data_IF_701022195256
#
_entry.id   IF_701022195256
#
_cell.length_a   1.000
_cell.length_b   1.000
_cell.length_c   1.000
_cell.angle_alpha   90.00
_cell.angle_beta   90.00
_cell.angle_gamma   90.00
#
_symmetry.space_group_name_H-M   'P 1'
#
loop_
_entity.id
_entity.type
_entity.pdbx_description
1 polymer ?
#
# COMPACT_ATOMS: atom_id res chain seq x y z
N UNK A 1 -9.91 -2.05 -6.75
CA UNK A 1 -9.88 -1.34 -5.46
C UNK A 1 -9.86 -1.77 -4.39
N UNK A 2 -11.14 -3.13 -4.20
CA UNK A 2 -11.17 -4.16 -3.67
C UNK A 2 -9.93 -4.92 -3.51
N UNK A 3 -9.03 -5.40 -4.23
CA UNK A 3 -7.85 -6.42 -4.21
C UNK A 3 -6.86 -5.52 -3.44
N UNK A 4 -6.45 -4.55 -4.18
CA UNK A 4 -5.18 -3.63 -3.56
C UNK A 4 -5.62 -3.39 -2.11
N UNK A 5 -6.76 -2.94 -1.66
CA UNK A 5 -7.35 -2.32 -0.28
C UNK A 5 -6.90 -3.83 0.97
N UNK A 6 -7.27 -4.98 0.20
CA UNK A 6 -6.63 -6.41 0.60
C UNK A 6 -5.45 -6.08 0.50
N UNK A 7 -4.85 -6.44 -0.38
CA UNK A 7 -3.32 -6.66 -0.03
C UNK A 7 -2.43 -5.36 0.70
N UNK A 8 -2.75 -4.49 0.59
CA UNK A 8 -2.64 -3.14 1.88
C UNK A 8 -2.85 -3.67 3.15
N UNK A 9 -4.04 -4.58 3.45
CA UNK A 9 -4.66 -5.02 4.59
C UNK A 9 -3.69 -6.12 5.05
N UNK A 10 -3.55 -7.00 4.36
CA UNK A 10 -2.03 -8.05 4.33
C UNK A 10 -0.96 -8.17 4.94
N UNK A 11 -1.06 -6.71 4.00
CA UNK A 11 0.86 -5.69 4.22
C UNK A 11 1.13 -5.65 5.62
N UNK A 12 -0.07 -4.83 6.30
CA UNK A 12 0.03 -4.18 7.36
C UNK A 12 -0.36 -5.17 9.07
N UNK A 13 -1.13 -6.16 8.54
CA UNK A 13 -1.52 -7.21 9.64
C UNK A 13 0.09 -8.06 9.79
N UNK A 14 0.72 -8.16 8.66
CA UNK A 14 2.20 -9.12 8.50
C UNK A 14 2.99 -8.11 9.27
N UNK A 15 3.12 -6.72 8.76
CA UNK A 15 4.09 -5.55 9.68
C UNK A 15 4.00 -5.65 11.04
N UNK A 16 2.53 -5.63 11.61
CA UNK A 16 2.18 -5.66 12.51
C UNK A 16 2.63 -7.15 13.53
N UNK A 17 2.87 -8.02 13.45
CA UNK A 17 2.85 -9.40 13.66
C UNK A 17 4.66 -9.28 13.57
N UNK A 18 4.97 -8.59 12.44
CA UNK A 18 6.34 -8.49 12.94
C UNK A 18 7.29 -7.79 14.01
N UNK A 19 6.46 -6.79 13.66
CA UNK A 19 6.74 -5.84 15.18
C UNK A 19 6.30 -6.59 16.64
N UNK A 20 5.46 -7.28 16.53
CA UNK A 20 5.13 -8.46 17.63
C UNK A 20 6.09 -9.27 18.24
N UNK A 21 6.77 -9.58 17.03
CA UNK A 21 7.57 -11.10 17.20
C UNK A 21 8.94 -10.64 17.89
N UNK A 22 8.47 -9.97 17.25
CA UNK A 22 10.55 -8.78 17.42
C UNK A 22 11.38 -9.11 16.15
N UNK A 23 10.95 -9.21 15.55
CA UNK A 23 11.88 -10.11 14.04
C UNK A 23 10.77 -10.24 13.23
N UNK A 24 11.36 -9.94 11.58
CA UNK A 24 10.86 -10.13 10.42
C UNK A 24 10.66 -11.60 10.04
N UNK A 25 9.84 -11.86 8.90
CA UNK A 25 9.10 -12.90 8.54
C UNK A 25 10.01 -13.53 8.06
N UNK A 26 10.53 -15.03 8.49
CA UNK A 26 11.42 -16.19 7.84
C UNK A 26 13.24 -15.67 8.45
N UNK A 27 13.73 -14.25 8.58
CA UNK A 27 15.14 -13.95 8.88
C UNK A 27 15.42 -14.66 10.29
N UNK A 28 16.26 -15.06 10.37
CA UNK A 28 17.05 -15.32 11.72
C UNK A 28 17.66 -13.65 12.56
N UNK A 29 16.79 -14.16 14.06
CA UNK A 29 16.99 -13.06 15.05
C UNK A 29 17.58 -13.66 16.83
N UNK A 30 18.25 -13.10 17.30
CA UNK A 30 18.36 -12.95 18.53
C UNK A 30 17.45 -12.71 19.61
N UNK A 31 16.63 -11.63 19.26
CA UNK A 31 15.67 -10.84 19.68
C UNK A 31 14.16 -11.51 19.49
N UNK A 32 14.27 -12.62 18.63
CA UNK A 32 12.75 -13.21 18.55
C UNK A 32 12.27 -13.66 19.25
N UNK A 33 10.80 -13.28 19.99
CA UNK A 33 10.19 -14.03 21.48
C UNK A 33 9.05 -14.67 20.63
N UNK A 34 8.69 -14.95 19.57
CA UNK A 34 7.36 -15.49 18.76
C UNK A 34 7.48 -16.03 17.35
N UNK A 35 7.12 -16.58 16.75
CA UNK A 35 6.99 -17.24 15.64
C UNK A 35 5.50 -17.48 14.81
N UNK A 36 5.31 -17.29 13.58
CA UNK A 36 4.33 -17.24 12.90
C UNK A 36 3.50 -18.76 12.89
N UNK A 37 2.71 -18.89 12.72
CA UNK A 37 2.57 -20.48 12.51
C UNK A 37 1.28 -19.89 11.72
N UNK A 38 1.30 -20.21 10.40
CA UNK A 38 0.18 -19.99 9.46
C UNK A 38 -0.48 -18.71 9.52
N UNK A 39 -1.82 -18.67 8.87
CA UNK A 39 -3.03 -17.28 8.86
C UNK A 39 -4.12 -18.06 9.20
N UNK A 40 -5.39 -17.17 9.33
CA UNK A 40 -6.66 -17.03 9.81
C UNK A 40 -7.26 -16.50 8.18
N UNK A 41 -7.98 -17.14 7.96
CA UNK A 41 -8.79 -16.63 6.87
C UNK A 41 -10.38 -16.14 7.81
N UNK A 42 -10.42 -14.73 7.38
CA UNK A 42 -11.38 -14.04 8.16
C UNK A 42 -12.26 -13.40 6.80
N UNK A 43 -13.55 -13.00 6.62
CA UNK A 43 -14.23 -12.13 6.23
C UNK A 43 -13.76 -10.39 6.78
N UNK A 44 -13.89 -9.45 6.13
CA UNK A 44 -13.97 -7.67 6.74
C UNK A 44 -15.07 -7.31 5.34
N UNK A 45 -15.51 -6.36 6.35
CA UNK A 45 -16.84 -5.83 6.10
C UNK A 45 -15.87 -4.31 5.52
N UNK A 46 -15.80 -3.91 4.10
CA UNK A 46 -15.48 -2.51 3.78
C UNK A 46 -16.45 -1.91 2.84
N UNK A 47 -16.11 -0.47 2.83
CA UNK A 47 -17.51 0.03 2.21
C UNK A 47 -17.04 -0.54 0.96
N UNK A 48 -15.96 -0.92 0.00
CA UNK A 48 -15.43 -1.39 -0.98
C UNK A 48 -16.22 -2.87 -1.53
N UNK A 49 -16.93 -2.83 -0.25
CA UNK A 49 -16.88 -4.82 -0.31
C UNK A 49 -16.69 -5.71 0.70
N UNK A 50 -16.89 -7.18 1.20
CA UNK A 50 -16.12 -7.67 1.81
C UNK A 50 -15.11 -8.45 1.32
N UNK A 51 -13.54 -8.17 1.81
CA UNK A 51 -12.91 -8.60 1.39
C UNK A 51 -11.98 -10.24 2.29
N UNK A 52 -11.40 -11.09 1.75
CA UNK A 52 -10.82 -12.23 2.42
C UNK A 52 -9.36 -11.62 2.93
N UNK A 53 -9.24 -11.50 4.59
CA UNK A 53 -8.28 -11.38 4.79
C UNK A 53 -7.05 -12.66 5.33
N UNK A 54 -6.30 -12.02 5.07
CA UNK A 54 -5.31 -13.79 6.17
C UNK A 54 -4.30 -12.92 7.25
N UNK A 55 -5.47 -12.75 8.72
CA UNK A 55 -4.49 -12.89 10.22
C UNK A 55 -3.82 -13.99 10.28
N UNK A 56 -2.45 -13.41 10.55
CA UNK A 56 -1.29 -14.07 11.19
C UNK A 56 -1.37 -14.79 12.43
N UNK A 57 -1.10 -16.02 12.61
CA UNK A 57 -1.15 -17.09 13.36
C UNK A 57 -0.09 -16.84 14.44
N UNK A 58 0.14 -16.47 15.56
CA UNK A 58 1.09 -16.34 16.77
C UNK A 58 1.31 -17.79 17.36
N UNK A 59 2.42 -18.20 17.67
CA UNK A 59 2.94 -19.53 18.53
C UNK A 59 2.87 -19.45 19.90
N UNK A 60 2.76 -18.29 20.37
CA UNK A 60 2.46 -18.08 21.80
C UNK A 60 1.27 -16.54 21.71
N UNK A 61 0.66 -16.47 22.47
CA UNK A 61 -0.57 -15.55 22.19
C UNK A 61 -1.68 -15.68 21.44
N UNK A 62 -2.26 -14.59 21.04
CA UNK A 62 -3.41 -13.93 19.87
C UNK A 62 -3.23 -12.87 19.39
N UNK A 63 -3.02 -12.77 17.89
CA UNK A 63 -3.01 -11.45 17.36
C UNK A 63 -4.44 -11.55 17.11
N UNK A 64 -4.74 -9.99 17.18
CA UNK A 64 -5.99 -9.22 17.06
C UNK A 64 -5.84 -7.96 17.08
N UNK A 65 -5.91 -7.22 16.32
CA UNK A 65 -5.79 -5.80 16.01
C UNK A 65 -7.10 -5.30 16.34
N UNK A 66 -7.17 -4.33 17.09
CA UNK A 66 -8.49 -3.72 17.57
C UNK A 66 -9.02 -3.11 16.63
N UNK A 67 -8.47 -2.58 15.92
CA UNK A 67 -9.02 -1.61 14.46
C UNK A 67 -9.86 -3.05 13.61
N UNK A 68 -9.64 -3.93 13.95
CA UNK A 68 -9.97 -5.45 13.10
C UNK A 68 -11.05 -6.25 13.72
N UNK A 69 -11.93 -5.92 14.71
CA UNK A 69 -12.47 -6.01 15.77
C UNK A 69 -13.71 -4.98 15.37
N UNK A 70 -13.66 -3.89 15.53
CA UNK A 70 -14.72 -2.94 15.12
C UNK A 70 -15.62 -2.91 13.63
N UNK A 71 -16.92 -3.22 13.50
CA UNK A 71 -17.37 -2.89 12.35
C UNK A 71 -17.23 -1.74 11.82
N UNK A 72 -16.65 -1.70 10.17
CA UNK A 72 -16.26 -0.41 9.50
C UNK A 72 -15.38 1.00 9.90
N UNK A 73 -14.35 0.89 10.67
CA UNK A 73 -13.48 1.77 11.06
C UNK A 73 -12.83 2.80 10.51
N UNK A 74 -12.82 3.66 11.03
CA UNK A 74 -12.03 5.32 10.37
C UNK A 74 -11.05 4.69 9.91
N UNK A 75 -10.30 4.32 10.56
CA UNK A 75 -8.83 2.92 9.29
C UNK A 75 -9.51 2.75 8.17
N UNK A 76 -10.10 2.24 8.39
CA UNK A 76 -10.89 1.91 6.54
C UNK A 76 -10.90 2.88 6.11
N UNK A 77 -11.76 3.72 6.50
CA UNK A 77 -12.15 5.26 6.03
C UNK A 77 -11.10 5.87 5.13
N UNK A 78 -9.88 5.98 5.99
CA UNK A 78 -9.10 5.95 6.18
C UNK A 78 -8.00 5.89 4.60
N UNK A 79 -7.70 4.69 4.74
CA UNK A 79 -7.24 3.40 4.15
C UNK A 79 -7.56 3.61 2.67
N UNK A 80 -8.91 3.49 2.49
CA UNK A 80 -10.11 3.75 1.18
C UNK A 80 -9.00 4.87 0.76
N UNK A 81 -9.13 6.27 1.67
CA UNK A 81 -9.35 7.62 0.72
C UNK A 81 -7.36 7.71 0.21
N UNK A 82 -6.53 6.88 1.13
CA UNK A 82 -5.47 7.39 0.75
C UNK A 82 -4.93 6.54 -0.50
N UNK A 83 -5.14 5.55 -0.36
CA UNK A 83 -5.22 4.56 -1.75
C UNK A 83 -5.91 4.87 -3.15
N UNK A 84 -7.23 5.96 -2.84
CA UNK A 84 -7.78 6.35 -3.69
C UNK A 84 -6.67 7.63 -4.32
N UNK A 85 -6.35 8.24 -3.33
CA UNK A 85 -5.56 9.79 -3.92
C UNK A 85 -4.36 9.23 -4.43
N UNK A 86 -3.41 7.90 -3.70
CA UNK A 86 -2.21 7.93 -4.54
C UNK A 86 -2.47 7.09 -5.56
N UNK A 87 -3.80 6.65 -6.42
CA UNK A 87 -3.98 6.27 -7.71
C UNK A 87 -3.91 7.46 -8.72
N UNK A 88 -5.15 8.27 -7.27
CA UNK A 88 -5.29 9.90 -8.73
C UNK A 88 -4.15 10.81 -8.99
N UNK A 89 -2.81 10.71 -7.97
CA UNK A 89 -1.79 10.92 -8.41
C UNK A 89 -1.18 10.81 -9.05
N UNK A 90 -0.59 9.28 -8.80
CA UNK A 90 0.14 8.43 -9.73
C UNK A 90 -0.19 9.00 -11.29
N UNK A 91 -1.59 9.24 -11.69
CA UNK A 91 -2.53 9.72 -12.80
C UNK A 91 -2.08 10.91 -13.37
N UNK A 92 -1.97 12.04 -12.43
CA UNK A 92 -1.27 13.05 -13.10
C UNK A 92 0.15 13.26 -13.00
N UNK A 93 0.62 12.67 -12.25
CA UNK A 93 2.23 13.17 -12.07
C UNK A 93 2.54 12.32 -13.76
N UNK A 94 2.01 11.09 -14.01
CA UNK A 94 2.41 10.82 -15.58
C UNK A 94 2.00 11.59 -16.60
N UNK A 95 0.87 12.47 -16.49
CA UNK A 95 0.06 13.59 -17.68
C UNK A 95 1.54 14.82 -17.38
N UNK A 96 1.68 15.32 -16.11
CA UNK A 96 2.51 16.54 -16.08
C UNK A 96 3.80 16.07 -16.39
N UNK A 97 4.50 14.62 -16.32
CA UNK A 97 5.60 14.69 -16.93
C UNK A 97 5.66 14.52 -18.63
N UNK A 98 4.41 14.30 -19.16
CA UNK A 98 4.57 14.01 -20.76
C UNK A 98 4.19 15.32 -21.10
N UNK A 99 3.48 16.26 -20.21
CA UNK A 99 3.52 18.01 -20.82
C UNK A 99 5.04 18.33 -20.55
N UNK A 100 5.42 18.01 -19.62
CA UNK A 100 6.53 18.39 -19.33
C UNK A 100 8.03 18.60 -20.66
N UNK A 101 7.91 17.07 -20.90
CA UNK A 101 8.52 16.55 -22.14
C UNK A 101 7.97 17.41 -23.30
N UNK A 102 6.88 17.34 -23.57
CA UNK A 102 6.56 18.55 -24.92
C UNK A 102 6.97 19.43 -24.89
N UNK A 103 6.93 20.15 -23.80
CA UNK A 103 7.00 21.71 -23.69
C UNK A 103 8.65 22.08 -23.84
N UNK A 104 9.43 20.89 -23.14
CA UNK A 104 10.99 20.66 -23.28
C UNK A 104 11.40 20.61 -24.62
N UNK A 105 10.64 19.48 -25.53
CA UNK A 105 11.20 19.84 -26.75
C UNK A 105 10.78 20.77 -27.75
N UNK A 106 8.93 21.33 -27.82
CA UNK A 106 8.60 22.90 -28.55
C UNK A 106 9.80 23.41 -28.55
N UNK A 107 10.21 23.79 -27.21
CA UNK A 107 11.16 24.65 -26.87
C UNK A 107 12.36 24.30 -27.73
N UNK A 108 13.41 23.34 -27.57
CA UNK A 108 14.31 22.64 -28.59
C UNK A 108 14.07 23.33 -30.10
N UNK A 109 12.96 22.87 -30.52
CA UNK A 109 12.12 23.41 -31.95
C UNK A 109 12.40 24.68 -32.78
N UNK A 110 11.85 25.59 -31.61
CA UNK A 110 11.96 27.07 -31.70
C UNK A 110 13.27 27.46 -31.61
N UNK A 111 14.50 26.85 -30.94
CA UNK A 111 15.86 27.29 -30.77
C UNK A 111 16.48 26.89 -32.08
N UNK A 112 16.24 25.59 -32.28
CA UNK A 112 17.10 25.10 -34.25
C UNK A 112 17.00 25.79 -34.79
N UNK A 113 15.27 26.60 -34.84
CA UNK A 113 14.94 27.49 -35.84
C UNK A 113 16.07 28.70 -36.33
N UNK A 114 16.14 29.46 -34.94
CA UNK A 114 16.95 30.56 -34.75
C UNK A 114 18.27 30.13 -35.32
N UNK A 115 18.62 29.52 -35.65
CA UNK A 115 20.58 29.00 -35.51
C UNK A 115 20.55 28.73 -37.03
N UNK A 116 19.64 28.20 -38.00
CA UNK A 116 19.39 28.60 -39.06
C UNK A 116 18.78 29.69 -40.28
N UNK A 117 19.97 30.74 -40.13
CA UNK A 117 19.62 32.01 -40.94
C UNK A 117 21.18 32.10 -41.54
N UNK A 118 21.40 31.91 -42.54
CA UNK A 118 22.34 32.22 -43.68
C UNK A 118 22.96 33.68 -43.16
#
# INVERSE_FOLDING_TARGET
MRQMLGDFINQILSAQADSVCGADYATMSDTRTNSRNGYRHRQLDTRVGSIGIAVPKLRRGSFFPDWLLERRTRTERALTTVIATCYLKRGLESKESALSHARKNAHKELRDQDEYTP
#
